data_IF_822171620918
#
_entry.id   IF_822171620918
#
_cell.length_a   1.000
_cell.length_b   1.000
_cell.length_c   1.000
_cell.angle_alpha   90.00
_cell.angle_beta   90.00
_cell.angle_gamma   90.00
#
_symmetry.space_group_name_H-M   'P 1'
#
loop_
_entity.id
_entity.type
_entity.pdbx_description
1 polymer ?
#
# COMPACT_ATOMS: atom_id res chain seq x y z
N UNK A 1 -9.48 21.59 -1.40
CA UNK A 1 -11.11 21.93 -0.54
C UNK A 1 -11.37 20.73 -1.64
N UNK A 2 -11.90 19.66 -0.70
CA UNK A 2 -12.63 18.29 -1.30
C UNK A 2 -14.11 17.92 -0.94
N UNK A 3 -14.66 18.06 -1.91
CA UNK A 3 -16.16 18.37 -2.14
C UNK A 3 -16.97 16.56 -2.13
N UNK A 4 -17.03 15.94 -0.51
CA UNK A 4 -17.39 15.01 -0.09
C UNK A 4 -18.92 14.31 -1.03
N UNK A 5 -18.95 14.77 -2.59
CA UNK A 5 -20.46 14.44 -2.86
C UNK A 5 -20.61 13.87 -3.83
N UNK A 6 -18.95 13.25 -4.83
CA UNK A 6 -20.23 12.91 -6.07
C UNK A 6 -18.79 10.98 -6.27
N UNK A 7 -19.59 10.17 -5.97
CA UNK A 7 -19.02 8.69 -6.12
C UNK A 7 -19.73 8.78 -7.18
N UNK A 8 -19.00 8.53 -8.47
CA UNK A 8 -19.47 8.00 -10.51
C UNK A 8 -19.71 5.73 -10.11
N UNK A 9 -20.13 5.79 -10.39
CA UNK A 9 -20.68 4.26 -10.51
C UNK A 9 -20.50 3.49 -12.44
N UNK A 10 -19.37 3.41 -13.15
CA UNK A 10 -19.47 3.18 -14.35
C UNK A 10 -20.25 2.05 -14.83
N UNK A 11 -21.29 1.89 -15.68
CA UNK A 11 -21.43 0.48 -16.18
C UNK A 11 -20.74 0.08 -17.45
N UNK A 12 -20.18 -1.34 -17.66
CA UNK A 12 -19.22 -1.66 -18.61
C UNK A 12 -20.02 -1.63 -19.81
N UNK A 13 -21.54 -1.36 -19.92
CA UNK A 13 -21.74 -2.02 -21.11
C UNK A 13 -22.98 -1.19 -21.72
N UNK A 14 -22.94 0.13 -21.98
CA UNK A 14 -23.75 1.42 -22.78
C UNK A 14 -22.65 2.54 -22.49
N UNK A 15 -22.30 2.76 -23.05
CA UNK A 15 -21.41 4.44 -23.63
C UNK A 15 -22.20 5.59 -23.23
N UNK A 16 -22.88 5.69 -22.62
CA UNK A 16 -23.99 6.51 -21.72
C UNK A 16 -23.61 7.06 -20.61
N UNK A 17 -23.10 8.56 -20.66
CA UNK A 17 -23.20 8.77 -19.58
C UNK A 17 -24.67 8.89 -19.07
N UNK A 18 -24.86 8.31 -17.96
CA UNK A 18 -26.13 9.05 -16.81
C UNK A 18 -26.45 9.62 -15.42
N UNK A 19 -27.42 10.49 -15.48
CA UNK A 19 -27.75 11.82 -14.59
C UNK A 19 -27.73 11.25 -13.66
N UNK A 20 -27.34 12.33 -12.58
CA UNK A 20 -26.88 12.18 -11.09
C UNK A 20 -28.37 11.65 -10.35
N UNK A 21 -28.19 10.58 -10.08
CA UNK A 21 -29.08 9.81 -9.09
C UNK A 21 -30.17 10.70 -8.12
N UNK A 22 -31.20 10.78 -8.30
CA UNK A 22 -32.06 11.58 -7.57
C UNK A 22 -32.26 11.38 -6.17
N UNK A 23 -32.52 12.27 -4.90
CA UNK A 23 -32.16 12.23 -3.89
C UNK A 23 -33.03 11.31 -3.13
N UNK A 24 -34.58 10.75 -3.77
CA UNK A 24 -35.09 10.26 -3.69
C UNK A 24 -34.98 8.45 -3.75
N UNK A 25 -33.91 8.53 -5.05
CA UNK A 25 -33.42 6.51 -5.57
C UNK A 25 -32.04 6.90 -4.03
N UNK A 26 -31.31 7.66 -3.85
CA UNK A 26 -30.25 7.37 -3.02
C UNK A 26 -30.49 7.37 -1.51
N UNK A 27 -32.05 7.62 -1.49
CA UNK A 27 -32.59 7.34 0.33
C UNK A 27 -32.98 5.99 -0.13
N UNK A 28 -33.43 5.63 -1.02
CA UNK A 28 -34.31 4.18 -1.13
C UNK A 28 -32.84 2.80 -1.15
N UNK A 29 -31.99 3.77 -1.98
CA UNK A 29 -30.61 2.68 -2.12
C UNK A 29 -29.95 2.04 -0.54
N UNK A 30 -30.31 3.43 -0.05
CA UNK A 30 -29.15 3.45 1.29
C UNK A 30 -30.38 2.58 2.49
N UNK A 31 -31.85 2.79 2.42
CA UNK A 31 -32.78 1.89 2.98
C UNK A 31 -32.29 -0.01 2.97
N UNK A 32 -32.38 0.28 1.42
CA UNK A 32 -32.55 -1.15 0.89
C UNK A 32 -30.72 -2.22 1.22
N UNK A 33 -29.77 -0.87 1.40
CA UNK A 33 -28.61 -1.49 1.90
C UNK A 33 -28.38 -1.87 3.57
N UNK A 34 -29.27 -1.36 4.30
CA UNK A 34 -29.47 -1.56 5.85
C UNK A 34 -30.31 -2.59 5.97
N UNK A 35 -30.78 -2.70 5.22
CA UNK A 35 -32.17 -4.41 5.20
C UNK A 35 -31.11 -5.18 4.42
N UNK A 36 -30.38 -4.93 4.10
CA UNK A 36 -29.69 -6.32 3.35
C UNK A 36 -28.43 -6.73 4.21
N UNK A 37 -27.81 -5.72 4.41
CA UNK A 37 -26.98 -5.95 6.09
C UNK A 37 -27.22 -6.86 7.06
N UNK A 38 -27.79 -6.93 7.15
CA UNK A 38 -28.85 -7.92 8.41
C UNK A 38 -28.91 -9.16 8.23
N UNK A 39 -28.90 -9.48 6.89
CA UNK A 39 -28.89 -11.22 6.11
C UNK A 39 -27.71 -11.51 5.65
N UNK A 40 -26.91 -10.66 5.91
CA UNK A 40 -24.94 -11.14 5.45
C UNK A 40 -25.03 -11.81 6.76
N UNK A 41 -25.06 -13.10 6.40
CA UNK A 41 -23.82 -13.93 7.55
C UNK A 41 -22.50 -13.56 8.17
N UNK A 42 -22.26 -13.07 9.17
CA UNK A 42 -21.36 -12.70 10.31
C UNK A 42 -19.83 -12.83 9.10
N UNK A 43 -19.53 -13.81 8.86
CA UNK A 43 -18.36 -14.53 7.93
C UNK A 43 -18.43 -14.21 6.84
N UNK A 44 -19.39 -13.21 6.10
CA UNK A 44 -19.32 -12.67 4.46
C UNK A 44 -19.70 -11.49 4.98
N UNK A 45 -19.61 -10.76 5.51
CA UNK A 45 -19.41 -9.67 6.54
C UNK A 45 -18.15 -8.80 5.48
N UNK A 46 -17.56 -8.82 4.64
CA UNK A 46 -16.35 -8.00 4.44
C UNK A 46 -16.47 -6.37 4.99
N UNK A 47 -15.46 -6.51 6.03
CA UNK A 47 -15.28 -5.21 6.81
C UNK A 47 -15.02 -4.04 5.92
N UNK A 48 -15.81 -3.35 4.90
CA UNK A 48 -15.79 -2.01 4.23
C UNK A 48 -14.78 -1.00 5.56
N UNK A 49 -12.96 -1.56 5.18
CA UNK A 49 -12.43 -0.47 5.84
C UNK A 49 -12.66 0.96 5.40
N UNK A 50 -12.39 1.41 6.85
CA UNK A 50 -12.81 3.15 6.46
C UNK A 50 -11.51 3.48 6.05
N UNK A 51 -11.90 4.91 5.17
CA UNK A 51 -10.28 5.58 4.53
C UNK A 51 -9.99 6.25 5.70
N UNK A 52 -9.71 5.99 7.13
CA UNK A 52 -9.26 6.04 7.99
C UNK A 52 -8.25 5.14 8.41
N UNK A 53 -8.61 3.53 8.04
CA UNK A 53 -7.82 2.82 8.75
C UNK A 53 -6.41 2.94 7.23
N UNK A 54 -6.41 3.88 6.56
CA UNK A 54 -5.45 4.16 5.56
C UNK A 54 -4.40 4.63 6.18
N UNK A 55 -4.50 4.98 7.84
CA UNK A 55 -3.66 5.54 8.88
C UNK A 55 -2.79 4.10 9.06
N UNK A 56 -1.50 4.13 8.48
CA UNK A 56 -0.72 3.09 8.87
C UNK A 56 -0.46 2.32 10.10
N UNK A 57 -1.49 2.67 11.12
CA UNK A 57 -1.55 1.63 12.52
C UNK A 57 -2.59 0.33 11.96
N UNK A 58 -3.46 0.02 10.86
CA UNK A 58 -3.79 -0.92 10.73
C UNK A 58 -2.89 -2.54 9.56
N UNK A 59 -2.10 -1.82 9.47
CA UNK A 59 -1.37 -3.21 9.08
C UNK A 59 -0.36 -3.90 10.04
N UNK A 60 -1.15 -5.12 10.67
CA UNK A 60 -0.43 -5.60 11.47
C UNK A 60 1.32 -6.19 10.80
N UNK A 61 1.42 -6.59 9.68
CA UNK A 61 2.51 -7.10 9.08
C UNK A 61 3.71 -5.45 9.45
N UNK A 62 4.34 -6.65 10.28
CA UNK A 62 5.99 -5.46 10.65
C UNK A 62 6.70 -4.85 9.51
N UNK A 63 6.51 -5.84 8.48
CA UNK A 63 7.46 -5.52 7.31
C UNK A 63 6.53 -5.71 5.96
N UNK A 64 6.86 -4.63 4.86
CA UNK A 64 5.99 -4.77 4.02
C UNK A 64 7.93 -4.79 2.38
N UNK A 65 6.72 -5.78 1.52
CA UNK A 65 7.34 -6.06 0.51
C UNK A 65 7.01 -4.47 -0.67
N UNK A 66 7.81 -3.83 -1.00
CA UNK A 66 8.39 -2.79 -1.72
C UNK A 66 8.84 -3.48 -3.50
N UNK A 67 8.11 -2.47 -4.09
CA UNK A 67 8.93 -2.31 -5.37
C UNK A 67 9.11 -0.68 -5.73
N UNK A 68 10.50 -0.82 -6.05
CA UNK A 68 10.94 0.48 -6.58
C UNK A 68 10.66 0.90 -8.09
N UNK A 69 9.73 2.13 -7.45
CA UNK A 69 9.28 2.72 -9.37
C UNK A 69 11.08 3.37 -9.74
N UNK A 70 11.35 2.61 -10.79
CA UNK A 70 11.93 2.62 -12.04
C UNK A 70 11.64 3.10 -13.38
N UNK A 71 12.39 3.68 -14.07
CA UNK A 71 11.70 3.87 -15.52
C UNK A 71 11.61 2.47 -15.83
N UNK A 72 10.12 2.83 -16.86
CA UNK A 72 9.82 1.58 -17.57
C UNK A 72 10.26 0.56 -18.56
N UNK A 73 11.62 0.62 -18.60
CA UNK A 73 12.84 0.15 -19.41
C UNK A 73 13.64 -1.14 -18.75
N UNK A 74 13.93 -0.63 -17.09
CA UNK A 74 14.36 -2.42 -16.93
C UNK A 74 13.95 -2.14 -15.78
N UNK A 75 13.51 -3.84 -15.27
CA UNK A 75 12.90 -5.06 -14.46
C UNK A 75 12.30 -3.89 -13.27
N UNK A 76 11.46 -4.89 -12.63
CA UNK A 76 10.43 -4.50 -11.63
C UNK A 76 11.58 -4.52 -10.61
N UNK A 77 12.66 -3.83 -9.16
CA UNK A 77 12.88 -4.34 -8.77
C UNK A 77 12.22 -4.03 -7.07
N UNK A 78 12.13 -5.35 -6.15
CA UNK A 78 11.48 -5.51 -5.35
C UNK A 78 12.29 -5.65 -3.84
N UNK A 79 12.26 -5.32 -2.82
CA UNK A 79 12.49 -5.52 -1.58
C UNK A 79 11.71 -5.22 -0.41
N UNK A 80 12.51 -5.79 0.42
CA UNK A 80 11.13 -5.82 2.32
C UNK A 80 12.10 -4.75 2.75
N UNK A 81 11.30 -3.98 3.83
CA UNK A 81 11.25 -2.79 4.45
C UNK A 81 10.73 -3.11 5.82
N UNK A 82 10.93 -1.93 6.85
CA UNK A 82 9.82 -2.13 8.07
C UNK A 82 8.95 -1.28 7.31
N UNK A 83 8.02 -0.98 8.18
CA UNK A 83 6.82 -0.04 7.67
C UNK A 83 6.88 1.40 7.96
N UNK A 84 7.85 1.33 9.42
CA UNK A 84 8.35 2.65 10.02
C UNK A 84 9.18 3.19 8.43
N UNK A 85 9.74 2.29 7.72
CA UNK A 85 10.79 3.24 6.73
C UNK A 85 9.85 4.36 5.74
N UNK A 86 8.76 3.66 5.31
CA UNK A 86 7.87 4.24 4.28
C UNK A 86 7.14 5.30 4.73
N UNK A 87 6.99 6.40 4.35
CA UNK A 87 6.32 7.90 4.13
C UNK A 87 5.87 8.00 2.97
N UNK A 88 4.41 8.48 2.86
CA UNK A 88 3.17 9.44 2.10
C UNK A 88 4.40 10.70 1.76
N UNK A 89 4.65 11.06 0.74
CA UNK A 89 4.74 12.47 0.77
C UNK A 89 3.47 13.27 -0.25
N UNK A 90 2.82 14.06 1.00
CA UNK A 90 1.88 14.90 0.43
C UNK A 90 2.04 15.65 -0.81
N UNK A 91 3.24 16.14 -1.51
CA UNK A 91 3.70 16.82 -2.10
C UNK A 91 3.53 16.30 -3.92
N UNK A 92 4.02 15.09 -4.13
CA UNK A 92 3.86 14.07 -4.91
C UNK A 92 2.88 13.01 -4.95
N UNK A 93 1.84 13.08 -4.02
CA UNK A 93 0.74 12.03 -3.63
C UNK A 93 1.26 10.64 -3.94
N UNK A 94 2.83 10.28 -3.32
CA UNK A 94 3.62 9.00 -3.90
C UNK A 94 4.07 8.41 -2.57
N UNK A 95 4.30 7.09 -2.30
CA UNK A 95 5.08 6.77 -1.33
C UNK A 95 6.91 6.86 -1.43
N UNK A 96 7.10 6.48 -0.53
CA UNK A 96 8.38 6.75 -0.43
C UNK A 96 9.29 6.25 0.84
N UNK A 97 10.81 5.77 0.35
CA UNK A 97 11.57 5.09 1.71
C UNK A 97 12.60 5.76 1.37
N UNK A 98 13.54 6.13 2.62
CA UNK A 98 15.00 5.98 2.14
C UNK A 98 15.53 4.05 2.39
N UNK A 99 16.63 4.48 1.44
CA UNK A 99 16.96 3.13 1.11
C UNK A 99 18.68 3.51 0.83
N UNK A 100 19.14 2.31 1.03
CA UNK A 100 20.65 2.14 0.50
C UNK A 100 20.83 2.77 -0.78
N UNK A 101 21.82 2.79 -1.37
CA UNK A 101 22.10 3.02 -2.89
C UNK A 101 23.53 2.18 -3.16
N UNK A 102 23.24 2.08 -4.34
CA UNK A 102 23.87 1.16 -4.89
C UNK A 102 25.75 1.69 -5.18
N UNK A 103 26.80 1.10 -5.11
CA UNK A 103 26.99 -0.40 -5.17
C UNK A 103 26.47 -1.66 -4.33
N UNK A 104 26.05 -2.23 -3.91
CA UNK A 104 26.09 -3.21 -3.05
C UNK A 104 26.97 -4.32 -3.27
N UNK A 105 27.73 -4.23 -1.79
CA UNK A 105 28.92 -5.31 -1.46
C UNK A 105 28.29 -6.54 -0.55
N UNK A 106 28.79 -7.22 -0.12
CA UNK A 106 28.45 -8.34 0.68
C UNK A 106 28.38 -7.70 1.98
N UNK A 107 29.68 -6.44 2.69
CA UNK A 107 29.38 -5.98 3.81
C UNK A 107 27.88 -4.88 3.96
N UNK A 108 27.70 -3.88 2.38
CA UNK A 108 26.65 -3.10 2.37
C UNK A 108 25.41 -4.04 2.47
N UNK A 109 25.68 -5.10 1.79
CA UNK A 109 24.28 -6.36 2.14
C UNK A 109 24.16 -6.37 3.52
N UNK A 110 24.61 -7.00 4.20
CA UNK A 110 25.22 -7.70 5.95
C UNK A 110 24.21 -5.88 6.76
N UNK A 111 24.85 -4.80 6.31
CA UNK A 111 24.51 -3.96 7.03
C UNK A 111 23.20 -3.39 6.59
N UNK A 112 22.29 -3.59 5.95
CA UNK A 112 21.48 -3.47 4.98
C UNK A 112 20.40 -4.23 6.02
N UNK A 113 20.48 -5.37 6.25
CA UNK A 113 19.58 -6.44 6.68
C UNK A 113 19.76 -6.70 8.12
N UNK A 114 20.52 -6.27 8.63
CA UNK A 114 21.02 -5.56 10.18
C UNK A 114 20.01 -4.47 10.51
N UNK A 115 19.65 -3.14 10.01
CA UNK A 115 18.95 -2.37 9.90
C UNK A 115 17.63 -2.63 9.93
N UNK A 116 17.23 -3.61 8.80
CA UNK A 116 16.09 -3.84 8.50
C UNK A 116 16.03 -5.06 9.60
N UNK A 117 16.24 -5.60 10.05
CA UNK A 117 15.67 -6.91 11.10
C UNK A 117 15.72 -5.87 12.51
N UNK A 118 16.79 -5.20 12.91
CA UNK A 118 16.47 -4.17 13.81
C UNK A 118 15.79 -2.91 13.91
N UNK A 119 15.18 -2.94 12.90
CA UNK A 119 14.14 -1.72 12.66
C UNK A 119 14.48 -0.58 12.92
N UNK A 120 15.91 -0.44 12.89
CA UNK A 120 16.63 0.68 13.49
C UNK A 120 15.99 1.76 12.27
N UNK A 121 16.67 3.18 12.40
CA UNK A 121 15.76 4.39 11.94
C UNK A 121 17.17 4.41 10.11
N UNK A 122 16.88 4.42 9.11
CA UNK A 122 17.73 4.34 8.08
C UNK A 122 18.13 5.65 8.06
N UNK A 123 19.93 5.48 7.81
CA UNK A 123 20.74 6.58 7.86
C UNK A 123 19.82 8.04 7.02
N UNK A 124 20.19 8.87 7.49
CA UNK A 124 19.83 9.61 6.44
C UNK A 124 20.28 10.56 5.50
N UNK A 125 21.79 10.38 5.04
CA UNK A 125 22.57 10.25 3.85
C UNK A 125 22.46 9.55 3.04
N UNK A 126 21.08 8.74 3.21
CA UNK A 126 20.55 8.07 2.04
C UNK A 126 19.26 8.48 1.42
N UNK A 127 19.44 7.85 0.01
CA UNK A 127 18.54 8.82 -1.43
C UNK A 127 17.21 8.33 -0.22
N UNK A 128 15.71 8.94 -1.39
CA UNK A 128 14.70 8.35 -1.08
C UNK A 128 14.20 8.32 -2.23
N UNK A 129 13.60 7.00 -2.87
CA UNK A 129 13.40 6.13 -3.45
C UNK A 129 11.40 6.19 -3.27
N UNK A 130 11.09 6.50 -4.97
CA UNK A 130 9.10 6.48 -4.66
C UNK A 130 9.01 4.69 -4.82
N UNK A 131 7.96 4.62 -4.06
CA UNK A 131 7.89 2.74 -4.17
C UNK A 131 6.31 2.65 -4.33
N UNK A 132 6.12 1.54 -4.37
CA UNK A 132 4.43 0.59 -4.39
C UNK A 132 4.81 -0.36 -3.25
N UNK A 133 3.61 -0.25 -2.81
CA UNK A 133 3.36 -1.76 -1.71
C UNK A 133 3.03 -2.72 -2.59
N UNK A 134 3.77 -3.77 -2.72
CA UNK A 134 3.19 -5.35 -3.52
C UNK A 134 2.76 -6.07 -2.35
N UNK A 135 2.72 -5.97 -0.96
CA UNK A 135 2.54 -7.05 -0.10
C UNK A 135 2.96 -6.81 1.11
N UNK A 136 2.64 -7.61 1.81
CA UNK A 136 2.78 -8.06 3.44
C UNK A 136 4.01 -8.80 3.36
N UNK A 137 5.06 -9.02 4.16
CA UNK A 137 5.99 -9.63 4.83
C UNK A 137 6.38 -9.78 5.87
N UNK A 138 5.03 -10.54 6.48
CA UNK A 138 4.85 -11.16 7.56
C UNK A 138 5.20 -12.10 8.12
N UNK A 139 5.85 -13.25 7.16
CA UNK A 139 6.78 -14.30 7.95
C UNK A 139 8.07 -14.12 7.24
N UNK A 140 8.55 -12.52 7.08
CA UNK A 140 9.90 -12.81 6.77
C UNK A 140 11.04 -12.67 7.65
N UNK A 141 11.13 -12.79 9.24
CA UNK A 141 12.01 -13.12 10.26
C UNK A 141 12.84 -14.56 9.52
N UNK A 142 12.58 -15.33 8.40
CA UNK A 142 13.73 -16.47 8.69
C UNK A 142 14.86 -16.97 7.80
N UNK A 143 14.59 -16.43 6.84
CA UNK A 143 14.96 -17.05 5.58
C UNK A 143 16.10 -16.14 5.27
N UNK A 144 16.53 -14.87 5.35
CA UNK A 144 16.58 -14.05 4.35
C UNK A 144 18.14 -13.66 3.97
N UNK A 145 19.19 -14.90 4.34
CA UNK A 145 20.42 -14.71 3.61
C UNK A 145 20.45 -15.14 2.00
N UNK A 146 19.47 -15.94 1.50
CA UNK A 146 19.40 -16.44 -0.01
C UNK A 146 18.65 -15.62 -0.91
N UNK A 147 17.96 -14.53 -0.57
CA UNK A 147 17.12 -13.43 -1.11
C UNK A 147 17.52 -12.66 -1.70
N UNK A 148 18.43 -11.68 -0.88
CA UNK A 148 18.81 -10.51 -1.38
C UNK A 148 20.17 -10.65 -2.14
N UNK A 149 21.08 -12.13 -2.14
CA UNK A 149 21.93 -12.36 -2.92
C UNK A 149 21.38 -12.34 -4.29
N UNK A 150 20.42 -12.92 -4.53
CA UNK A 150 19.66 -13.24 -5.40
C UNK A 150 18.99 -12.11 -6.56
N UNK A 151 19.30 -10.84 -5.86
CA UNK A 151 18.52 -9.64 -6.71
C UNK A 151 19.77 -8.91 -6.77
N UNK A 152 20.75 -8.77 -6.01
CA UNK A 152 22.15 -8.09 -6.30
C UNK A 152 22.72 -8.49 -7.84
#
# INVERSE_FOLDING_TARGET
>A
YYDRKNIFIYDSLNNKRLTKLSQSKKRQLSQRLVQLQSQIPVDFQRTTRSVADFNMAGSSAIYKLIQFAKDKSKGKSVDVVPCEWIVYDNVTGNLKTIFMPPPYTTETAELLHALVKSRATPPQSWPFYEVNIVGDASKFLQNFLYHIIRIL
#
